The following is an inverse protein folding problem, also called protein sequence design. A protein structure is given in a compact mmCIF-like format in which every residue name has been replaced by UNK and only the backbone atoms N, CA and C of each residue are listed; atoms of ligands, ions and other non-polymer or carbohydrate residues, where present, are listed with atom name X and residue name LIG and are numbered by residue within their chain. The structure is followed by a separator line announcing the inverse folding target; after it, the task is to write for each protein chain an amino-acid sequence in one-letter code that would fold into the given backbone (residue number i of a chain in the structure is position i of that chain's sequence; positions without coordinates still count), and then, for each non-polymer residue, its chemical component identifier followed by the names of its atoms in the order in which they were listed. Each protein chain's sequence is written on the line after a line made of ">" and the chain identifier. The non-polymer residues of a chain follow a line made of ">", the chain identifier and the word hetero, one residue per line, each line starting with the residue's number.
data_IF_250750310503
#
_entry.id   IF_250750310503
#
_cell.length_a   1.000
_cell.length_b   1.000
_cell.length_c   1.000
_cell.angle_alpha   90.00
_cell.angle_beta   90.00
_cell.angle_gamma   90.00
#
_symmetry.space_group_name_H-M   'P 1'
#
loop_
_entity.id
_entity.type
_entity.pdbx_description
1 polymer ?
#
# COMPACT_ATOMS: atom_id res chain seq x y z
N UNK A 1 -24.55 -46.43 -45.12
CA UNK A 1 -23.22 -47.22 -45.71
C UNK A 1 -22.45 -46.53 -46.19
N UNK A 2 -21.37 -46.00 -45.05
CA UNK A 2 -19.62 -46.14 -45.43
C UNK A 2 -19.42 -45.79 -44.90
N UNK A 3 -18.71 -46.31 -43.55
CA UNK A 3 -17.90 -45.49 -42.49
C UNK A 3 -16.18 -45.51 -42.98
N UNK A 4 -15.25 -44.35 -42.60
CA UNK A 4 -14.10 -44.35 -42.68
C UNK A 4 -13.40 -44.79 -41.76
N UNK A 5 -12.77 -45.84 -41.96
CA UNK A 5 -11.54 -46.86 -41.17
C UNK A 5 -10.83 -46.01 -40.83
N UNK A 6 -9.99 -45.18 -39.68
CA UNK A 6 -8.73 -44.81 -39.44
C UNK A 6 -8.15 -46.06 -38.49
N UNK A 7 -6.71 -46.00 -39.24
CA UNK A 7 -6.03 -46.49 -38.64
C UNK A 7 -5.15 -46.36 -37.50
N UNK A 8 -4.95 -47.42 -36.43
CA UNK A 8 -4.61 -47.04 -35.20
C UNK A 8 -3.03 -47.11 -35.21
N UNK A 9 -1.98 -46.11 -35.11
CA UNK A 9 -0.87 -46.24 -34.51
C UNK A 9 -0.24 -46.31 -32.81
N UNK A 10 -0.19 -47.64 -33.09
CA UNK A 10 0.53 -48.01 -31.58
C UNK A 10 1.81 -47.34 -31.31
N UNK A 11 2.37 -46.33 -30.40
CA UNK A 11 3.48 -46.17 -30.34
C UNK A 11 4.19 -44.96 -29.36
N UNK A 12 4.65 -45.88 -28.38
CA UNK A 12 5.57 -45.06 -26.98
C UNK A 12 4.88 -44.78 -25.50
N UNK A 13 5.25 -45.46 -24.86
CA UNK A 13 4.60 -45.17 -23.36
C UNK A 13 5.58 -44.11 -23.03
N UNK A 14 5.31 -43.01 -21.84
CA UNK A 14 5.70 -41.85 -21.06
C UNK A 14 6.95 -42.12 -20.33
N UNK A 15 8.30 -41.50 -20.74
CA UNK A 15 9.12 -41.20 -19.65
C UNK A 15 8.65 -40.54 -18.44
N UNK A 16 8.40 -40.90 -17.21
CA UNK A 16 8.33 -40.69 -16.14
C UNK A 16 9.54 -40.01 -15.15
N UNK A 17 9.65 -38.81 -15.71
CA UNK A 17 10.89 -38.39 -14.64
C UNK A 17 10.28 -37.87 -13.56
N UNK A 18 10.59 -38.31 -12.27
CA UNK A 18 10.57 -38.59 -10.86
C UNK A 18 11.06 -37.10 -10.40
N UNK A 19 10.68 -35.79 -9.64
CA UNK A 19 11.11 -35.26 -8.73
C UNK A 19 12.00 -35.54 -8.08
N UNK A 20 12.91 -34.58 -7.78
CA UNK A 20 13.44 -34.82 -6.51
C UNK A 20 13.70 -33.45 -5.94
N UNK A 21 12.60 -32.97 -5.25
CA UNK A 21 12.42 -31.16 -4.31
C UNK A 21 13.88 -31.58 -3.63
N UNK A 22 14.58 -30.87 -3.13
CA UNK A 22 15.88 -30.07 -2.51
C UNK A 22 15.41 -28.36 -2.48
N UNK A 23 15.21 -27.81 -1.31
CA UNK A 23 14.80 -26.73 -0.73
C UNK A 23 16.13 -26.73 0.45
N UNK A 24 16.79 -25.91 0.68
CA UNK A 24 17.43 -26.05 1.97
C UNK A 24 16.91 -23.99 2.19
N UNK A 25 15.54 -24.28 3.57
CA UNK A 25 15.72 -23.12 4.78
C UNK A 25 17.38 -23.14 5.09
N UNK A 26 17.77 -22.33 5.65
CA UNK A 26 18.19 -21.64 6.40
C UNK A 26 19.46 -20.26 6.55
N UNK A 27 19.39 -18.73 6.88
CA UNK A 27 19.87 -18.21 7.83
C UNK A 27 21.31 -17.67 7.41
N UNK A 28 21.33 -16.65 6.97
CA UNK A 28 22.29 -15.95 7.07
C UNK A 28 21.76 -14.20 7.33
N UNK A 29 22.14 -14.08 8.53
CA UNK A 29 22.41 -12.28 8.83
C UNK A 29 22.72 -12.38 10.55
N UNK A 30 23.94 -12.75 10.49
CA UNK A 30 25.01 -12.64 12.44
C UNK A 30 25.67 -13.22 11.70
N UNK A 31 26.44 -11.54 11.58
CA UNK A 31 27.84 -11.35 11.89
C UNK A 31 27.89 -9.88 11.85
N UNK A 32 28.33 -9.40 13.25
CA UNK A 32 28.95 -8.32 13.39
C UNK A 32 29.29 -7.68 15.11
N UNK A 33 29.94 -8.83 15.46
CA UNK A 33 30.05 -8.87 17.50
C UNK A 33 31.63 -9.41 17.03
N UNK A 34 32.57 -8.75 17.16
CA UNK A 34 33.68 -8.93 17.99
C UNK A 34 35.14 -8.39 18.22
N UNK A 35 35.91 -8.09 18.79
CA UNK A 35 36.67 -7.32 19.48
C UNK A 35 36.95 -5.83 19.07
N UNK A 36 36.57 -5.06 19.85
CA UNK A 36 37.64 -3.54 20.01
C UNK A 36 37.78 -3.41 21.77
N UNK A 37 39.35 -4.33 22.18
CA UNK A 37 39.99 -4.69 23.32
C UNK A 37 40.08 -2.98 23.95
N UNK A 38 40.08 -2.38 24.93
CA UNK A 38 40.19 -0.87 25.52
C UNK A 38 42.05 -1.18 25.88
N UNK A 39 42.44 0.31 25.27
CA UNK A 39 43.47 1.01 26.05
C UNK A 39 43.52 2.04 25.98
N UNK A 40 43.01 3.50 26.83
CA UNK A 40 44.42 4.40 26.79
C UNK A 40 43.79 5.02 27.68
N UNK A 41 44.15 5.30 28.76
CA UNK A 41 44.22 6.05 29.70
C UNK A 41 44.36 7.89 29.10
N UNK A 42 43.64 8.37 30.09
CA UNK A 42 43.83 9.93 29.81
C UNK A 42 43.05 10.48 31.48
N UNK A 43 43.49 10.91 32.34
CA UNK A 43 42.66 11.49 33.43
C UNK A 43 43.57 13.05 33.60
N UNK A 44 42.23 13.86 33.09
CA UNK A 44 42.34 15.40 33.22
C UNK A 44 40.99 15.63 34.06
N UNK A 45 41.50 15.88 35.22
CA UNK A 45 40.57 16.89 36.19
C UNK A 45 39.94 17.68 35.27
N UNK A 46 38.75 18.21 35.10
CA UNK A 46 37.77 19.48 34.73
C UNK A 46 36.58 19.12 34.96
N UNK A 47 35.85 20.22 35.91
CA UNK A 47 34.92 20.85 36.56
C UNK A 47 33.69 20.37 35.40
N UNK A 48 32.37 19.44 36.48
CA UNK A 48 31.20 19.55 35.34
C UNK A 48 30.58 20.46 34.64
N UNK A 49 30.71 20.97 33.84
CA UNK A 49 29.82 21.76 32.66
C UNK A 49 28.73 19.92 31.93
N UNK A 50 28.13 19.32 32.56
CA UNK A 50 27.78 18.40 31.94
C UNK A 50 26.33 18.82 32.02
N UNK A 51 25.35 18.73 31.31
CA UNK A 51 23.97 18.14 31.12
C UNK A 51 23.35 18.17 30.23
N UNK A 52 23.56 19.37 29.08
CA UNK A 52 22.45 19.58 28.12
C UNK A 52 23.02 19.31 26.39
N UNK A 53 24.32 18.74 26.38
CA UNK A 53 24.52 18.15 25.06
C UNK A 53 24.57 16.43 24.50
N UNK A 54 24.42 15.85 25.91
CA UNK A 54 24.30 14.30 25.70
C UNK A 54 23.06 13.72 25.12
N UNK A 55 21.89 14.98 25.66
CA UNK A 55 20.52 14.47 25.51
C UNK A 55 19.76 14.77 24.43
N UNK A 56 20.36 15.89 23.47
CA UNK A 56 19.08 15.92 21.84
C UNK A 56 20.12 14.91 21.01
N UNK A 57 21.77 14.10 21.37
CA UNK A 57 22.11 13.67 20.67
C UNK A 57 21.39 12.06 20.67
N UNK A 58 21.09 11.54 21.67
CA UNK A 58 20.39 10.46 22.28
C UNK A 58 18.96 10.17 22.01
N UNK A 59 18.30 11.75 21.87
CA UNK A 59 16.93 11.58 22.05
C UNK A 59 17.16 11.55 19.77
N UNK A 60 17.63 12.03 19.09
CA UNK A 60 17.60 11.68 17.83
C UNK A 60 18.19 10.45 17.26
N UNK A 61 18.94 9.85 17.90
CA UNK A 61 19.36 8.35 17.59
C UNK A 61 18.24 7.15 17.78
N UNK A 62 17.56 7.78 18.71
CA UNK A 62 16.40 6.61 19.46
C UNK A 62 15.19 7.27 18.77
N UNK A 63 15.13 8.24 17.95
CA UNK A 63 13.92 8.51 16.61
C UNK A 63 14.06 7.79 15.54
N UNK A 64 15.43 8.40 14.94
CA UNK A 64 15.81 7.32 13.96
C UNK A 64 15.50 5.65 13.83
N UNK A 65 16.03 5.53 15.29
CA UNK A 65 15.37 3.72 14.98
C UNK A 65 14.50 3.64 15.05
N UNK A 66 13.36 4.38 15.97
CA UNK A 66 11.85 4.11 15.87
C UNK A 66 11.31 4.51 14.25
N UNK A 67 11.79 5.15 13.43
CA UNK A 67 11.78 5.56 11.77
C UNK A 67 11.89 4.25 11.00
N UNK A 68 13.19 3.39 11.61
CA UNK A 68 13.65 2.39 10.38
C UNK A 68 13.01 1.66 11.13
N UNK A 69 12.51 0.85 12.36
CA UNK A 69 11.54 0.22 12.67
C UNK A 69 10.31 0.34 11.61
N UNK A 70 9.38 1.48 11.87
CA UNK A 70 8.21 1.55 11.44
C UNK A 70 8.14 1.52 9.96
N UNK A 71 9.42 2.25 9.12
CA UNK A 71 9.50 1.84 7.87
C UNK A 71 9.91 -0.12 7.13
N UNK A 72 10.66 -0.58 8.36
CA UNK A 72 11.11 -1.81 7.72
C UNK A 72 9.49 -3.01 8.05
N UNK A 73 8.71 -2.58 9.20
CA UNK A 73 7.22 -3.06 9.02
C UNK A 73 5.99 -2.74 7.92
N UNK A 74 6.12 -1.74 7.75
CA UNK A 74 5.35 -1.33 6.89
C UNK A 74 6.05 -1.76 5.30
N UNK A 75 7.22 -1.73 4.92
CA UNK A 75 7.95 -2.31 3.71
C UNK A 75 7.36 -3.69 3.61
N UNK A 76 7.56 -4.30 5.03
CA UNK A 76 7.43 -6.12 5.34
C UNK A 76 5.60 -6.26 4.88
N UNK A 77 5.31 -5.46 5.19
CA UNK A 77 3.65 -6.00 4.94
C UNK A 77 3.03 -5.40 3.61
N UNK A 78 3.92 -4.42 2.87
CA UNK A 78 3.60 -3.92 1.81
C UNK A 78 3.92 -5.09 0.88
N UNK A 79 5.28 -6.23 0.98
CA UNK A 79 5.74 -6.85 0.07
C UNK A 79 4.82 -8.10 0.58
N UNK A 80 4.35 -8.59 1.60
CA UNK A 80 3.15 -9.71 1.78
C UNK A 80 2.15 -9.32 0.65
N UNK A 81 1.09 -8.10 0.69
CA UNK A 81 0.41 -7.65 0.53
C UNK A 81 0.40 -7.97 -1.43
N UNK A 82 1.52 -7.13 -1.85
CA UNK A 82 1.96 -8.11 -3.62
C UNK A 82 2.17 -8.98 -3.79
N UNK A 83 2.99 -9.68 -2.67
CA UNK A 83 2.95 -11.42 -2.95
C UNK A 83 1.57 -12.08 -2.92
N UNK A 84 0.48 -12.08 -2.05
CA UNK A 84 -0.74 -12.07 -2.23
C UNK A 84 -1.47 -12.18 -3.36
N UNK A 85 -1.59 -10.59 -3.87
CA UNK A 85 -2.38 -10.10 -4.80
C UNK A 85 -1.48 -10.69 -6.43
N UNK A 86 -0.48 -10.52 -6.28
CA UNK A 86 0.39 -10.91 -7.89
C UNK A 86 1.16 -12.57 -7.68
N UNK A 87 0.04 -13.04 -6.52
CA UNK A 87 -0.04 -14.65 -7.53
C UNK A 87 -0.32 -15.04 -9.27
N UNK A 88 0.23 -15.84 -9.47
CA UNK A 88 0.32 -16.19 -11.20
C UNK A 88 -0.96 -17.36 -10.98
N UNK A 89 -1.86 -16.50 -12.08
CA UNK A 89 -3.27 -17.64 -12.32
C UNK A 89 -2.71 -18.52 -13.53
N UNK A 90 -3.15 -19.75 -13.33
CA UNK A 90 -2.92 -21.00 -13.81
C UNK A 90 -3.55 -20.35 -15.45
N UNK A 91 -2.68 -20.92 -16.22
CA UNK A 91 -2.46 -20.52 -17.73
C UNK A 91 -2.87 -22.13 -18.67
N UNK A 92 -3.44 -21.97 -19.86
CA UNK A 92 -4.43 -23.06 -20.84
C UNK A 92 -3.68 -22.32 -22.17
N UNK A 93 -3.05 -23.66 -22.57
CA UNK A 93 -2.55 -23.52 -23.94
C UNK A 93 -4.08 -23.40 -24.98
N UNK A 94 -4.51 -23.30 -26.02
CA UNK A 94 -5.90 -23.08 -26.70
C UNK A 94 -5.81 -24.77 -26.93
N UNK A 95 -6.62 -25.32 -26.52
CA UNK A 95 -6.69 -26.79 -27.84
C UNK A 95 -8.58 -27.27 -28.81
N UNK A 96 -8.01 -28.43 -29.34
CA UNK A 96 -9.25 -28.18 -30.18
C UNK A 96 -11.02 -28.33 -29.21
N UNK A 97 -11.28 -27.79 -29.71
CA UNK A 97 -12.98 -27.92 -29.32
C UNK A 97 -13.28 -26.82 -28.01
N UNK A 98 -12.13 -25.56 -27.68
CA UNK A 98 -12.71 -25.25 -26.67
C UNK A 98 -12.77 -23.95 -26.77
N UNK A 99 -14.09 -23.19 -25.87
CA UNK A 99 -14.92 -22.08 -26.79
C UNK A 99 -14.08 -21.15 -25.14
N UNK A 100 -13.95 -19.93 -25.73
CA UNK A 100 -13.63 -18.84 -24.62
C UNK A 100 -14.04 -17.36 -25.29
N UNK A 101 -14.49 -16.60 -24.24
CA UNK A 101 -14.40 -15.15 -24.45
C UNK A 101 -13.15 -14.43 -24.03
N UNK A 102 -13.37 -13.07 -25.02
CA UNK A 102 -12.15 -12.14 -25.58
C UNK A 102 -12.41 -10.83 -24.35
N UNK A 103 -11.64 -10.57 -23.68
CA UNK A 103 -11.52 -9.30 -23.31
C UNK A 103 -10.29 -8.00 -23.76
N UNK A 104 -10.97 -7.78 -24.60
CA UNK A 104 -10.44 -6.84 -25.57
C UNK A 104 -9.87 -5.53 -25.24
N UNK A 105 -10.58 -5.29 -23.93
CA UNK A 105 -10.24 -3.64 -23.25
C UNK A 105 -8.59 -3.85 -22.24
N UNK A 106 -8.48 -5.71 -21.85
CA UNK A 106 -7.51 -6.04 -21.02
C UNK A 106 -7.84 -6.50 -19.85
N UNK A 107 -6.74 -6.53 -18.91
CA UNK A 107 -7.24 -6.90 -17.68
C UNK A 107 -7.58 -5.91 -16.41
N UNK A 108 -7.31 -4.65 -16.91
CA UNK A 108 -6.61 -3.44 -15.93
C UNK A 108 -7.10 -2.04 -16.63
N UNK A 109 -7.87 -1.50 -15.94
CA UNK A 109 -8.48 -0.21 -16.46
C UNK A 109 -8.14 1.43 -15.56
N UNK A 110 -7.38 1.82 -15.73
CA UNK A 110 -6.55 3.35 -15.80
C UNK A 110 -7.56 3.71 -13.84
N UNK A 111 -6.06 3.95 -13.19
CA UNK A 111 -7.22 4.70 -12.20
C UNK A 111 -6.78 4.03 -10.99
N UNK A 112 -5.71 3.77 -10.04
CA UNK A 112 -5.90 2.56 -8.95
C UNK A 112 -5.80 4.24 -7.94
N UNK A 113 -6.77 3.63 -6.98
CA UNK A 113 -6.96 4.62 -5.58
C UNK A 113 -5.83 4.23 -4.78
N UNK A 114 -5.44 4.51 -4.02
CA UNK A 114 -4.42 3.83 -2.81
C UNK A 114 -5.90 4.01 -1.78
N UNK A 115 -5.77 2.57 -1.19
CA UNK A 115 -6.73 2.12 -0.47
C UNK A 115 -6.69 2.95 0.98
N UNK A 116 -7.46 3.36 1.68
CA UNK A 116 -7.99 3.51 3.22
C UNK A 116 -7.47 2.33 3.83
N UNK A 117 -5.82 2.35 4.06
CA UNK A 117 -5.46 1.54 5.39
C UNK A 117 -5.99 1.08 6.20
N UNK A 118 -6.66 2.32 7.01
CA UNK A 118 -7.13 2.26 7.94
C UNK A 118 -8.72 1.44 8.34
N UNK A 119 -9.30 1.73 6.67
CA UNK A 119 -10.82 1.44 7.20
C UNK A 119 -11.39 0.44 6.15
N UNK A 120 -11.07 0.51 5.35
CA UNK A 120 -11.03 -0.60 4.13
C UNK A 120 -11.54 -2.07 4.32
N UNK A 121 -11.95 -2.48 3.45
CA UNK A 121 -12.34 -3.95 4.17
C UNK A 121 -12.36 -4.66 2.58
N UNK A 122 -11.53 -5.33 2.22
CA UNK A 122 -11.11 -5.59 0.39
C UNK A 122 -12.36 -6.76 0.13
N UNK A 123 -13.17 -7.58 1.40
CA UNK A 123 -14.02 -9.11 0.61
C UNK A 123 -15.37 -8.39 -0.19
N UNK A 124 -15.61 -6.68 0.83
CA UNK A 124 -16.64 -6.16 0.17
C UNK A 124 -16.44 -5.17 -1.33
N UNK A 125 -15.42 -5.55 -1.91
CA UNK A 125 -14.99 -4.87 -3.20
C UNK A 125 -14.67 -6.14 -3.82
N UNK A 126 -14.83 -7.47 -3.40
CA UNK A 126 -14.06 -8.33 -4.71
C UNK A 126 -15.26 -8.28 -5.69
N UNK A 127 -15.01 -8.21 -6.96
CA UNK A 127 -15.95 -8.34 -8.28
C UNK A 127 -15.51 -9.76 -8.86
N UNK A 128 -16.21 -10.28 -9.19
CA UNK A 128 -16.40 -11.71 -10.18
C UNK A 128 -16.89 -11.80 -11.47
N UNK A 129 -16.52 -10.90 -12.38
CA UNK A 129 -16.60 -10.65 -14.03
C UNK A 129 -17.09 -11.59 -14.79
N UNK A 130 -15.87 -12.63 -14.11
CA UNK A 130 -15.60 -13.78 -14.78
C UNK A 130 -15.96 -14.92 -14.57
N UNK A 131 -16.88 -15.05 -13.62
CA UNK A 131 -17.68 -16.23 -13.27
C UNK A 131 -18.06 -16.69 -13.77
N UNK A 132 -18.77 -16.38 -14.52
CA UNK A 132 -19.96 -17.10 -15.27
C UNK A 132 -18.93 -17.34 -16.94
N UNK A 133 -18.10 -17.50 -17.11
CA UNK A 133 -17.25 -17.42 -18.51
C UNK A 133 -16.28 -18.80 -18.34
N UNK A 134 -16.39 -19.93 -18.76
CA UNK A 134 -15.68 -20.92 -19.28
C UNK A 134 -13.67 -20.85 -19.08
N UNK A 135 -13.45 -20.33 -20.17
CA UNK A 135 -12.36 -19.74 -20.35
C UNK A 135 -12.71 -18.37 -20.91
N UNK A 136 -11.29 -17.80 -20.90
CA UNK A 136 -11.10 -15.83 -21.20
C UNK A 136 -10.04 -16.07 -21.48
N UNK A 137 -9.76 -15.12 -22.21
CA UNK A 137 -8.46 -14.51 -22.82
C UNK A 137 -8.07 -12.97 -23.27
N UNK A 138 -7.55 -12.39 -23.80
CA UNK A 138 -7.22 -10.73 -23.78
C UNK A 138 -6.32 -11.20 -24.86
N UNK A 139 -6.06 -10.06 -25.60
CA UNK A 139 -4.53 -9.78 -26.23
C UNK A 139 -3.80 -9.38 -26.26
N UNK A 140 -3.82 -9.09 -24.89
CA UNK A 140 -2.50 -9.15 -24.01
C UNK A 140 -1.47 -10.40 -23.93
N UNK A 141 -2.22 -11.25 -23.66
CA UNK A 141 -1.68 -12.99 -23.74
C UNK A 141 -2.20 -13.53 -24.93
N UNK A 142 -1.48 -13.61 -26.17
CA UNK A 142 -2.40 -14.43 -27.32
C UNK A 142 -2.39 -15.93 -27.34
N UNK A 143 -2.94 -16.75 -27.60
CA UNK A 143 -2.79 -18.21 -27.38
C UNK A 143 -2.78 -18.85 -25.93
N UNK A 144 -2.99 -17.49 -24.99
CA UNK A 144 -3.43 -18.31 -23.43
C UNK A 144 -5.00 -17.97 -22.94
N UNK A 145 -5.23 -18.91 -22.73
CA UNK A 145 -6.57 -18.56 -21.95
C UNK A 145 -6.33 -18.98 -20.18
N UNK A 146 -7.36 -18.41 -19.24
CA UNK A 146 -7.66 -18.32 -18.77
C UNK A 146 -8.32 -18.78 -18.00
N UNK A 147 -9.09 -19.65 -16.88
CA UNK A 147 -10.36 -20.33 -16.03
C UNK A 147 -11.17 -19.19 -15.71
N UNK A 148 -12.21 -18.62 -16.28
CA UNK A 148 -12.87 -17.31 -15.50
C UNK A 148 -13.21 -17.62 -13.73
N UNK A 149 -13.70 -18.63 -13.72
CA UNK A 149 -14.01 -18.98 -12.03
C UNK A 149 -12.96 -18.60 -11.56
N UNK A 150 -11.85 -18.65 -11.61
CA UNK A 150 -10.57 -18.74 -10.85
C UNK A 150 -10.17 -17.26 -10.67
N UNK A 151 -10.63 -16.50 -11.88
CA UNK A 151 -10.60 -15.21 -11.84
C UNK A 151 -11.00 -14.10 -10.87
N UNK A 152 -10.92 -13.09 -10.12
CA UNK A 152 -11.31 -11.80 -9.75
C UNK A 152 -11.05 -10.44 -10.33
N UNK A 153 -12.06 -9.59 -9.79
CA UNK A 153 -10.89 -8.04 -9.64
C UNK A 153 -11.66 -7.59 -8.21
N UNK A 154 -10.55 -6.92 -8.14
CA UNK A 154 -10.48 -5.78 -6.56
C UNK A 154 -9.86 -4.80 -7.22
N UNK A 155 -10.89 -3.49 -6.89
CA UNK A 155 -10.18 -2.20 -6.81
C UNK A 155 -9.29 -2.07 -5.73
N UNK A 156 -9.71 -2.47 -4.62
CA UNK A 156 -9.09 -1.94 -3.34
C UNK A 156 -7.12 -2.83 -3.40
N UNK A 157 -7.18 -3.92 -3.84
CA UNK A 157 -6.60 -4.81 -4.06
C UNK A 157 -5.14 -3.84 -5.41
N UNK A 158 -5.88 -3.19 -6.41
CA UNK A 158 -5.36 -2.54 -7.58
C UNK A 158 -4.02 -1.74 -7.55
N UNK A 159 -3.64 -1.09 -6.17
CA UNK A 159 -2.34 -0.52 -5.81
C UNK A 159 -1.49 -0.75 -5.76
N UNK A 160 -1.79 -2.71 -5.30
CA UNK A 160 -0.55 -3.77 -5.27
C UNK A 160 -0.22 -4.46 -5.93
N UNK A 161 -0.89 -4.09 -7.59
CA UNK A 161 -0.75 -5.19 -8.64
C UNK A 161 0.50 -4.31 -9.62
N UNK A 162 1.92 -5.16 -9.65
CA UNK A 162 2.95 -4.90 -10.55
C UNK A 162 2.72 -5.58 -11.91
N UNK A 163 2.25 -6.60 -12.14
CA UNK A 163 2.02 -6.59 -13.75
C UNK A 163 0.44 -6.96 -14.00
N UNK A 164 0.06 -6.01 -15.25
CA UNK A 164 -1.19 -5.47 -15.89
C UNK A 164 -1.20 -6.50 -16.60
N UNK A 165 -0.25 -7.37 -17.23
CA UNK A 165 -0.48 -8.28 -18.51
C UNK A 165 -1.61 -9.19 -18.08
N UNK A 166 -1.88 -9.53 -17.03
CA UNK A 166 -2.50 -10.82 -16.51
C UNK A 166 -3.76 -10.70 -16.26
N UNK A 167 -4.15 -11.40 -15.66
CA UNK A 167 -5.58 -10.84 -14.88
C UNK A 167 -5.24 -11.66 -13.49
N UNK A 168 -5.93 -11.13 -12.73
CA UNK A 168 -5.76 -11.53 -10.99
C UNK A 168 -6.80 -13.15 -10.82
N UNK A 169 -5.58 -13.65 -9.82
CA UNK A 169 -6.41 -14.98 -8.89
C UNK A 169 -7.62 -14.74 -8.47
N UNK A 170 -8.47 -14.91 -7.93
CA UNK A 170 -9.88 -15.33 -7.22
C UNK A 170 -8.80 -15.33 -5.89
N UNK A 171 -8.95 -14.12 -5.08
CA UNK A 171 -8.41 -14.56 -3.34
C UNK A 171 -9.48 -15.08 -2.96
N UNK A 172 -8.94 -15.91 -1.74
CA UNK A 172 -9.49 -16.84 -1.08
C UNK A 172 -9.75 -16.10 0.28
N UNK A 173 -11.05 -16.43 1.11
CA UNK A 173 -11.19 -15.44 2.29
C UNK A 173 -10.35 -15.16 2.97
N UNK A 174 -9.60 -16.22 2.77
CA UNK A 174 -8.20 -16.35 4.54
C UNK A 174 -7.28 -14.94 3.82
N UNK A 175 -7.08 -15.37 2.38
CA UNK A 175 -5.71 -14.07 1.96
C UNK A 175 -6.67 -12.70 2.13
N UNK A 176 -7.89 -12.44 1.56
CA UNK A 176 -8.31 -11.06 2.19
C UNK A 176 -8.46 -10.79 3.20
N UNK A 177 -9.10 -11.31 4.36
CA UNK A 177 -8.68 -11.31 5.93
C UNK A 177 -7.35 -11.38 5.78
N UNK A 178 -5.98 -11.97 5.28
CA UNK A 178 -4.61 -11.56 5.98
C UNK A 178 -4.45 -10.20 4.97
N UNK A 179 -4.62 -10.00 3.70
CA UNK A 179 -4.79 -8.20 3.15
C UNK A 179 -5.13 -7.59 3.93
N UNK A 180 -6.49 -7.23 4.75
CA UNK A 180 -7.59 -6.54 5.66
C UNK A 180 -6.36 -6.56 7.03
N UNK A 181 -5.79 -7.55 7.26
CA UNK A 181 -4.73 -7.13 8.60
C UNK A 181 -3.58 -6.25 8.59
N UNK A 182 -2.94 -6.60 7.11
CA UNK A 182 -1.86 -5.82 6.42
C UNK A 182 -1.63 -4.38 6.25
N UNK A 183 -3.09 -3.87 5.94
CA UNK A 183 -3.57 -2.70 5.46
C UNK A 183 -3.47 -2.49 7.15
N UNK A 184 -4.25 -2.85 8.26
CA UNK A 184 -3.75 -1.89 9.44
C UNK A 184 -2.45 -2.22 9.71
N UNK A 185 -1.79 -2.91 9.36
CA UNK A 185 -0.06 -2.72 9.78
C UNK A 185 0.02 -1.30 9.18
N UNK A 186 -0.05 -1.18 7.54
CA UNK A 186 0.59 -0.17 6.85
C UNK A 186 -0.23 1.05 7.54
N UNK A 187 -1.64 1.30 7.81
CA UNK A 187 -2.31 2.53 8.44
C UNK A 187 -1.60 3.07 9.75
N UNK A 188 -1.31 1.92 10.64
CA UNK A 188 -0.94 2.46 11.45
C UNK A 188 0.77 2.76 11.90
N UNK A 189 1.51 2.26 10.61
CA UNK A 189 2.84 2.59 10.42
C UNK A 189 3.26 4.35 9.73
N UNK A 190 2.12 4.20 8.61
CA UNK A 190 1.93 5.84 8.14
C UNK A 190 1.51 6.73 8.89
N UNK A 191 0.67 6.54 9.95
CA UNK A 191 0.32 7.57 11.16
C UNK A 191 1.17 7.62 12.10
N UNK A 192 2.11 6.88 12.54
CA UNK A 192 3.57 7.29 13.34
C UNK A 192 4.11 7.72 12.56
N UNK A 193 4.79 7.00 11.38
CA UNK A 193 5.76 8.12 10.60
C UNK A 193 5.54 9.55 10.75
N UNK A 194 3.73 10.01 10.19
CA UNK A 194 3.27 11.13 10.21
C UNK A 194 3.55 11.98 11.58
N UNK A 195 3.34 11.02 12.70
CA UNK A 195 3.46 11.78 14.10
C UNK A 195 4.68 12.07 14.55
N UNK A 196 5.32 11.60 14.15
CA UNK A 196 7.41 11.59 14.33
C UNK A 196 8.03 13.16 13.74
N UNK A 197 7.50 12.87 12.83
CA UNK A 197 7.79 14.13 11.73
C UNK A 197 7.21 15.37 12.14
N UNK A 198 6.19 15.43 12.35
CA UNK A 198 5.35 16.59 13.06
C UNK A 198 5.34 17.24 14.26
N UNK A 199 6.38 16.42 15.23
CA UNK A 199 6.84 16.70 16.30
C UNK A 199 7.72 17.75 16.46
N UNK A 200 7.57 18.96 17.19
CA UNK A 200 8.15 19.84 16.38
C UNK A 200 9.76 19.99 17.22
N UNK A 201 10.69 20.26 16.99
CA UNK A 201 12.21 20.41 17.52
C UNK A 201 11.54 21.56 18.36
N UNK A 202 12.58 21.22 20.10
CA UNK A 202 12.03 22.09 21.43
C UNK A 202 12.67 23.13 20.47
N UNK A 203 11.69 24.72 21.09
CA UNK A 203 12.41 26.06 20.89
C UNK A 203 13.00 25.93 21.79
N UNK A 204 14.66 26.67 21.88
CA UNK A 204 15.41 27.10 22.98
C UNK A 204 14.53 27.94 23.85
N UNK A 205 14.84 27.69 25.31
CA UNK A 205 14.05 28.93 25.58
C UNK A 205 14.23 30.29 25.86
N UNK A 206 13.28 30.77 25.21
CA UNK A 206 13.62 32.29 24.94
C UNK A 206 14.13 33.11 25.82
N UNK A 207 15.13 33.43 26.03
CA UNK A 207 15.82 33.85 26.79
C UNK A 207 14.82 35.50 27.63
N UNK A 208 14.81 34.70 28.83
CA UNK A 208 14.15 35.78 30.06
C UNK A 208 14.11 37.37 29.24
N UNK A 209 13.57 38.32 29.34
CA UNK A 209 13.53 39.53 28.78
C UNK A 209 13.09 40.20 30.02
N UNK A 210 14.17 40.43 30.50
CA UNK A 210 14.11 41.42 32.12
C UNK A 210 13.00 42.11 31.73
N UNK A 211 12.04 42.12 32.43
CA UNK A 211 10.73 43.06 32.51
C UNK A 211 11.75 44.18 33.59
N UNK A 212 12.57 45.20 32.86
CA UNK A 212 12.54 46.33 33.25
C UNK A 212 11.33 46.99 33.97
N UNK A 213 11.45 46.92 35.66
CA UNK A 213 10.20 47.71 36.00
C UNK A 213 10.44 49.55 35.75
N UNK A 214 9.12 49.99 34.71
CA UNK A 214 8.93 51.66 34.95
C UNK A 214 7.40 51.43 35.27
N UNK A 215 7.19 51.73 37.00
CA UNK A 215 5.64 52.05 36.95
C UNK A 215 5.25 53.26 36.70
N UNK A 216 4.03 53.85 35.90
CA UNK A 216 3.37 55.11 36.60
C UNK A 216 1.94 54.82 35.36
N UNK A 217 0.66 54.57 36.21
CA UNK A 217 -0.47 54.45 35.67
C UNK A 217 -1.36 55.87 35.44
N UNK A 218 -2.03 56.13 35.01
CA UNK A 218 -3.61 55.37 34.60
C UNK A 218 -4.56 55.44 33.62
N UNK A 219 -5.75 55.30 33.29
CA UNK A 219 -6.97 55.81 32.68
C UNK A 219 -6.99 55.25 31.29
N UNK A 220 -7.81 54.83 30.13
CA UNK A 220 -9.26 55.21 31.02
C UNK A 220 -10.42 54.33 29.92
N UNK A 221 -11.36 53.84 30.62
CA UNK A 221 -12.76 53.67 29.99
C UNK A 221 -13.13 53.61 28.45
N UNK A 222 -13.56 52.59 27.56
CA UNK A 222 -14.35 52.40 26.73
C UNK A 222 -14.57 51.29 26.06
N UNK A 223 -16.03 50.25 26.03
CA UNK A 223 -17.53 50.51 25.67
C UNK A 223 -17.47 50.02 24.00
N UNK A 224 -18.11 48.92 23.65
CA UNK A 224 -18.29 49.18 22.22
C UNK A 224 -17.61 47.46 21.40
N UNK A 225 -18.58 46.45 20.63
CA UNK A 225 -19.77 46.39 20.86
C UNK A 225 -19.66 44.81 20.11
N UNK A 226 -20.94 44.27 20.07
CA UNK A 226 -21.03 43.29 19.24
C UNK A 226 -21.48 43.32 17.42
N UNK A 227 -21.11 42.78 16.68
CA UNK A 227 -21.41 42.66 15.62
C UNK A 227 -21.00 41.23 15.10
N UNK A 228 -22.13 40.24 14.59
CA UNK A 228 -22.21 39.41 13.67
C UNK A 228 -23.02 39.58 12.49
N UNK A 229 -21.92 39.29 11.47
CA UNK A 229 -22.52 38.65 10.40
C UNK A 229 -21.24 38.72 9.25
N UNK A 230 -20.65 37.49 8.57
CA UNK A 230 -19.75 37.27 7.61
C UNK A 230 -20.39 35.83 6.88
N UNK A 231 -21.49 35.45 7.09
CA UNK A 231 -22.35 34.46 5.85
C UNK A 231 -23.31 34.73 4.77
N UNK A 232 -22.19 34.36 3.44
CA UNK A 232 -22.83 34.67 2.12
C UNK A 232 -21.78 35.17 1.48
N UNK A 233 -20.95 33.91 0.84
CA UNK A 233 -20.23 33.69 -0.42
C UNK A 233 -19.74 32.24 -0.60
N UNK A 234 -20.92 31.22 -1.11
CA UNK A 234 -20.80 30.02 -1.42
C UNK A 234 -22.48 29.44 -2.06
N UNK A 235 -23.15 30.20 -2.68
CA UNK A 235 -24.16 30.00 -3.48
C UNK A 235 -23.81 30.20 -5.41
N UNK A 236 -22.82 30.96 -5.52
CA UNK A 236 -22.82 30.70 -7.04
C UNK A 236 -22.17 29.90 -7.93
N UNK A 237 -21.73 28.43 -7.46
CA UNK A 237 -21.12 27.59 -7.78
C UNK A 237 -21.91 26.53 -8.09
N UNK A 238 -23.38 26.04 -7.82
CA UNK A 238 -24.24 25.36 -7.82
C UNK A 238 -25.23 25.20 -9.26
N UNK A 239 -25.02 26.46 -9.95
CA UNK A 239 -25.75 26.60 -10.86
C UNK A 239 -25.57 26.03 -12.26
N UNK A 240 -24.28 26.55 -12.35
CA UNK A 240 -23.28 25.80 -13.52
C UNK A 240 -23.15 24.34 -13.76
N UNK A 241 -23.13 23.86 -12.88
CA UNK A 241 -23.24 22.06 -13.15
C UNK A 241 -24.31 21.40 -13.79
N UNK A 242 -25.47 22.17 -13.24
CA UNK A 242 -26.56 21.75 -13.47
C UNK A 242 -27.46 22.19 -15.04
N UNK A 243 -26.72 23.05 -15.74
CA UNK A 243 -27.24 23.76 -17.10
C UNK A 243 -26.17 22.64 -18.07
N UNK A 244 -25.05 22.10 -17.61
CA UNK A 244 -24.25 20.78 -18.24
C UNK A 244 -24.56 19.20 -18.36
N UNK A 245 -25.28 19.40 -17.45
CA UNK A 245 -26.01 18.16 -17.30
C UNK A 245 -27.40 17.77 -17.93
N UNK A 246 -28.37 18.67 -17.52
CA UNK A 246 -29.43 18.81 -18.85
C UNK A 246 -29.25 18.81 -20.41
N UNK A 247 -28.03 19.47 -20.89
CA UNK A 247 -27.73 20.01 -22.38
C UNK A 247 -27.18 18.48 -22.62
N UNK A 248 -26.70 17.84 -22.14
CA UNK A 248 -25.81 16.05 -22.29
C UNK A 248 -27.36 15.14 -22.51
N UNK A 249 -28.29 15.39 -21.74
CA UNK A 249 -29.70 14.05 -21.88
C UNK A 249 -30.44 14.63 -22.56
N UNK A 250 -29.98 15.48 -23.05
CA UNK A 250 -30.96 15.75 -24.52
C UNK A 250 -30.80 15.65 -26.08
N UNK A 251 -29.41 15.13 -25.83
CA UNK A 251 -28.35 15.12 -27.07
C UNK A 251 -27.69 13.31 -27.58
N UNK A 252 -28.89 12.83 -26.56
CA UNK A 252 -28.81 11.06 -26.88
C UNK A 252 -30.11 10.58 -27.00
#
# INVERSE_FOLDING_TARGET
>A
MVRPHFHYAAGAAPTILRVRSAAPVLLQLLLGWLVGGGAALAQTNGLPAVGAQSASSQTSVTVQSQVDVLRSQMNGAIARVQQIVNQPVRQFRIGPGMEWSTYNEGWYHPGANKPDFNNVDIRTTQEKPYDSKGYVSSPLNPGVLFYGPDLEFNPNTKYFITNRNFPRKKLTEAEMVEINSLYRVIGKCEAELNRLRATPTPRPPEPAREEAENSSAPATTSSGGIDPKTGHLMVAGLLVILCVVVVRRLSR
#
